data_IF_824306070979
#
_entry.id   IF_824306070979
#
_cell.length_a   1.000
_cell.length_b   1.000
_cell.length_c   1.000
_cell.angle_alpha   90.00
_cell.angle_beta   90.00
_cell.angle_gamma   90.00
#
_symmetry.space_group_name_H-M   'P 1'
#
loop_
_entity.id
_entity.type
_entity.pdbx_description
1 polymer ?
#
# COMPACT_ATOMS: atom_id res chain seq x y z
N UNK A 1 26.16 -12.73 -6.34
CA UNK A 1 26.73 -13.05 -4.73
C UNK A 1 25.40 -13.31 -3.56
N UNK A 2 25.23 -14.62 -3.43
CA UNK A 2 24.17 -14.60 -2.22
C UNK A 2 24.81 -13.94 -0.65
N UNK A 3 23.95 -13.72 0.14
CA UNK A 3 23.90 -12.85 1.39
C UNK A 3 22.93 -13.35 2.46
N UNK A 4 22.87 -14.00 2.98
CA UNK A 4 21.62 -14.06 4.03
C UNK A 4 21.57 -12.31 4.45
N UNK A 5 20.53 -11.45 4.81
CA UNK A 5 20.46 -10.21 5.35
C UNK A 5 19.46 -10.60 6.57
N UNK A 6 19.65 -10.26 7.54
CA UNK A 6 18.91 -9.79 8.65
C UNK A 6 18.98 -8.36 9.43
N UNK A 7 17.86 -7.29 9.53
CA UNK A 7 18.11 -6.16 9.87
C UNK A 7 17.03 -6.16 10.73
N UNK A 8 16.69 -5.65 11.96
CA UNK A 8 16.21 -4.79 12.66
C UNK A 8 16.17 -3.50 13.44
N UNK A 9 14.80 -2.87 14.12
CA UNK A 9 15.57 -1.56 14.65
C UNK A 9 14.04 -0.81 14.50
N UNK A 10 13.96 0.10 15.80
CA UNK A 10 12.62 0.73 16.05
C UNK A 10 12.58 1.71 15.27
N UNK A 11 13.31 2.16 14.08
CA UNK A 11 12.56 2.66 12.87
C UNK A 11 13.64 2.92 11.70
N UNK A 12 12.93 2.58 10.45
CA UNK A 12 13.83 2.79 8.90
C UNK A 12 13.89 3.92 8.46
N UNK A 13 13.82 5.27 9.33
CA UNK A 13 14.30 6.34 8.61
C UNK A 13 15.74 6.90 9.67
N UNK A 14 16.31 6.00 10.47
CA UNK A 14 16.89 6.21 10.96
C UNK A 14 18.52 5.82 10.65
N UNK A 15 17.97 4.65 8.83
CA UNK A 15 19.08 4.57 8.47
C UNK A 15 19.36 5.49 7.41
N UNK A 16 18.35 6.38 6.81
CA UNK A 16 18.24 7.05 6.06
C UNK A 16 19.93 8.00 5.78
N UNK A 17 20.37 8.11 6.88
CA UNK A 17 21.26 8.92 6.55
C UNK A 17 22.70 8.15 6.20
N UNK A 18 22.65 6.86 6.62
CA UNK A 18 23.32 5.84 6.03
C UNK A 18 23.17 5.14 4.54
N UNK A 19 22.18 5.49 3.76
CA UNK A 19 21.79 4.98 2.60
C UNK A 19 21.86 5.42 1.62
N UNK A 20 21.86 6.89 2.19
CA UNK A 20 21.35 8.11 0.97
C UNK A 20 20.14 8.01 0.66
N UNK A 21 19.28 7.63 0.62
CA UNK A 21 18.06 7.51 0.49
C UNK A 21 16.59 7.98 1.49
N UNK A 22 15.95 8.40 1.51
CA UNK A 22 14.70 8.96 2.35
C UNK A 22 14.05 7.86 2.35
N UNK A 23 13.33 7.24 4.00
CA UNK A 23 13.54 6.13 4.47
C UNK A 23 12.10 6.63 4.75
N UNK A 24 11.01 6.06 5.00
CA UNK A 24 9.95 6.82 5.96
C UNK A 24 10.19 6.39 7.22
N UNK A 25 9.02 6.94 7.77
CA UNK A 25 8.84 6.72 9.65
C UNK A 25 8.11 6.07 10.06
N UNK A 26 8.67 4.53 9.78
CA UNK A 26 7.55 3.44 10.48
C UNK A 26 7.85 2.74 11.67
N UNK A 27 7.23 2.19 12.52
CA UNK A 27 7.03 1.33 13.58
C UNK A 27 8.77 1.07 14.07
N UNK A 28 8.41 0.25 15.23
CA UNK A 28 9.59 -1.17 15.22
C UNK A 28 9.73 -1.95 13.97
N UNK A 29 10.40 -2.35 13.37
CA UNK A 29 10.73 -3.21 12.12
C UNK A 29 11.79 -4.67 12.56
N UNK A 30 11.33 -5.58 11.74
CA UNK A 30 12.39 -6.20 11.90
C UNK A 30 12.31 -7.07 10.22
N UNK A 31 13.18 -7.65 9.32
CA UNK A 31 13.51 -8.10 8.22
C UNK A 31 14.24 -8.79 7.83
N UNK A 32 14.14 -10.15 7.51
CA UNK A 32 14.95 -11.36 6.69
C UNK A 32 14.80 -11.77 5.39
N UNK A 33 16.06 -12.47 4.71
CA UNK A 33 16.08 -13.32 3.60
C UNK A 33 17.44 -13.47 2.81
N UNK A 34 17.34 -13.39 1.56
CA UNK A 34 18.27 -13.84 0.74
C UNK A 34 18.53 -13.08 -0.26
N UNK A 35 19.83 -12.38 -0.29
CA UNK A 35 19.56 -11.12 -0.89
C UNK A 35 21.17 -11.51 -1.91
N UNK A 36 20.73 -11.24 -3.35
CA UNK A 36 21.65 -11.44 -4.52
C UNK A 36 21.86 -10.48 -5.29
N UNK A 37 23.09 -10.26 -5.51
CA UNK A 37 23.51 -9.13 -6.56
C UNK A 37 23.89 -9.84 -7.71
N UNK A 38 22.81 -9.51 -9.12
CA UNK A 38 22.88 -10.03 -10.57
C UNK A 38 23.10 -8.77 -11.13
N UNK A 39 24.63 -8.12 -11.30
CA UNK A 39 24.74 -7.13 -11.95
C UNK A 39 24.60 -6.04 -11.41
N UNK A 40 23.73 -5.40 -12.13
CA UNK A 40 23.07 -4.06 -11.24
C UNK A 40 21.52 -4.09 -10.63
N UNK A 41 20.97 -5.67 -10.75
CA UNK A 41 20.04 -5.93 -10.06
C UNK A 41 20.24 -6.58 -8.12
N UNK A 42 19.23 -6.00 -7.48
CA UNK A 42 19.07 -6.53 -6.14
C UNK A 42 17.92 -7.54 -6.06
N UNK A 43 18.29 -8.58 -5.68
CA UNK A 43 17.25 -9.53 -5.59
C UNK A 43 17.10 -9.73 -4.35
N UNK A 44 15.98 -9.36 -3.71
CA UNK A 44 15.83 -10.08 -2.35
C UNK A 44 14.39 -11.49 -2.03
N UNK A 45 14.71 -12.48 -1.82
CA UNK A 45 13.81 -13.26 -1.60
C UNK A 45 13.83 -13.91 -0.30
N UNK A 46 12.53 -14.81 -0.25
CA UNK A 46 12.46 -15.54 0.99
C UNK A 46 12.14 -14.19 1.65
N UNK A 47 11.42 -13.16 2.08
CA UNK A 47 11.54 -12.21 2.59
C UNK A 47 10.15 -12.45 4.22
N UNK A 48 10.77 -12.07 5.51
CA UNK A 48 10.30 -12.40 6.08
C UNK A 48 10.42 -10.89 6.95
N UNK A 49 9.32 -10.52 6.94
CA UNK A 49 9.49 -8.89 7.59
C UNK A 49 7.86 -8.88 8.58
N UNK A 50 8.44 -7.89 9.79
CA UNK A 50 7.36 -7.44 10.52
C UNK A 50 7.36 -6.36 10.68
N UNK A 51 6.60 -5.37 10.91
CA UNK A 51 6.90 -4.11 11.18
C UNK A 51 5.65 -3.77 11.79
N UNK A 52 5.75 -3.08 13.31
CA UNK A 52 4.93 -2.74 14.19
C UNK A 52 4.14 -3.88 14.35
N UNK A 53 2.68 -4.61 13.96
CA UNK A 53 1.98 -5.69 14.57
C UNK A 53 1.76 -6.57 12.87
N UNK A 54 2.19 -5.77 11.76
CA UNK A 54 1.81 -6.60 10.65
C UNK A 54 3.02 -7.17 10.40
N UNK A 55 2.63 -8.41 9.24
CA UNK A 55 3.95 -9.37 9.05
C UNK A 55 3.75 -8.87 7.27
N UNK A 56 4.77 -9.12 6.84
CA UNK A 56 5.24 -9.00 5.93
C UNK A 56 6.34 -10.31 4.70
N UNK A 57 6.07 -10.65 3.54
CA UNK A 57 6.70 -12.15 3.13
C UNK A 57 6.74 -11.67 1.47
N UNK A 58 7.55 -12.50 0.89
CA UNK A 58 7.78 -12.48 -0.16
C UNK A 58 8.76 -12.65 -1.01
N UNK A 59 8.78 -11.25 -2.30
CA UNK A 59 10.04 -11.00 -2.67
C UNK A 59 9.93 -9.99 -3.86
N UNK A 60 10.93 -9.21 -3.76
CA UNK A 60 11.30 -7.59 -4.31
C UNK A 60 12.65 -7.93 -4.87
N UNK A 61 12.44 -7.05 -6.24
CA UNK A 61 14.13 -7.22 -6.84
C UNK A 61 13.80 -5.70 -7.16
N UNK A 62 15.24 -5.05 -6.89
CA UNK A 62 15.94 -3.68 -7.32
C UNK A 62 16.31 -3.57 -8.76
N UNK A 63 16.06 -3.00 -9.60
CA UNK A 63 16.81 -3.11 -11.15
C UNK A 63 17.36 -1.71 -10.98
N UNK A 64 18.63 -1.38 -10.81
CA UNK A 64 19.10 -0.05 -11.08
C UNK A 64 20.14 0.14 -12.57
N UNK A 65 20.02 -0.80 -13.46
CA UNK A 65 20.28 -0.83 -14.72
C UNK A 65 19.88 0.08 -15.99
N UNK A 66 18.32 0.77 -15.03
CA UNK A 66 17.26 1.30 -16.63
C UNK A 66 17.06 2.43 -15.17
N UNK A 67 16.79 3.41 -15.69
CA UNK A 67 16.35 4.85 -15.27
C UNK A 67 14.78 5.41 -15.83
N UNK A 68 14.25 5.60 -15.07
CA UNK A 68 14.23 5.63 -13.61
C UNK A 68 15.06 4.10 -13.12
N UNK A 69 15.08 4.21 -11.93
CA UNK A 69 15.17 2.83 -11.12
C UNK A 69 13.95 2.29 -11.33
N UNK A 70 13.79 0.20 -11.36
CA UNK A 70 12.61 0.53 -11.31
C UNK A 70 12.59 -0.58 -10.17
N UNK A 71 11.12 -1.32 -9.41
CA UNK A 71 11.24 -2.28 -8.51
C UNK A 71 9.86 -3.26 -8.84
N UNK A 72 10.26 -4.02 -8.53
CA UNK A 72 9.33 -5.27 -8.85
C UNK A 72 9.02 -6.45 -7.86
N UNK A 73 8.12 -6.70 -7.85
CA UNK A 73 7.64 -8.34 -6.77
C UNK A 73 6.50 -8.32 -6.50
N UNK A 74 6.52 -9.72 -5.33
CA UNK A 74 5.19 -10.12 -5.10
C UNK A 74 5.31 -10.07 -3.50
N UNK A 75 4.55 -9.39 -2.60
CA UNK A 75 4.45 -9.16 -1.49
C UNK A 75 2.81 -10.18 -1.15
N UNK A 76 2.97 -10.73 0.25
CA UNK A 76 2.33 -11.20 1.07
C UNK A 76 2.05 -10.98 2.19
N UNK A 77 1.33 -10.84 3.49
CA UNK A 77 0.61 -10.52 4.76
C UNK A 77 -0.69 -11.56 4.79
N UNK A 78 -0.14 -12.60 6.09
CA UNK A 78 -1.27 -12.92 7.16
C UNK A 78 -2.38 -12.13 8.21
N UNK A 79 -1.58 -11.03 8.40
CA UNK A 79 -1.93 -9.75 8.78
C UNK A 79 -1.05 -8.84 8.49
N UNK A 80 -2.15 -7.55 7.85
CA UNK A 80 -1.68 -6.12 7.68
C UNK A 80 -2.43 -5.33 8.74
N UNK A 81 -2.18 -4.25 9.15
CA UNK A 81 -2.37 -2.97 9.75
C UNK A 81 -1.89 -2.05 8.87
N UNK A 82 -2.66 -1.26 7.84
CA UNK A 82 -2.55 -0.11 6.84
C UNK A 82 -1.60 0.99 7.82
N UNK A 83 -2.34 1.45 9.25
CA UNK A 83 -1.17 2.09 10.01
C UNK A 83 0.29 2.21 9.98
N UNK A 84 0.82 0.78 10.29
CA UNK A 84 2.12 0.16 10.68
C UNK A 84 2.89 0.59 8.96
N UNK A 85 2.13 0.79 7.93
CA UNK A 85 2.98 0.94 7.21
C UNK A 85 3.32 2.66 6.34
N UNK A 86 3.04 3.19 7.38
CA UNK A 86 3.28 4.86 6.78
C UNK A 86 2.15 4.93 6.17
N UNK A 87 3.27 6.02 5.55
CA UNK A 87 2.67 6.88 4.48
C UNK A 87 1.81 6.50 3.30
N UNK A 88 1.91 5.15 3.05
CA UNK A 88 0.90 4.93 2.32
C UNK A 88 -0.67 4.88 2.73
N UNK A 89 -1.26 5.27 3.74
CA UNK A 89 -1.85 5.69 4.18
C UNK A 89 -2.33 7.78 4.08
N UNK A 90 -1.20 7.86 3.76
CA UNK A 90 -1.27 9.68 3.46
C UNK A 90 -1.29 10.50 4.24
N UNK A 91 -1.03 10.20 5.90
CA UNK A 91 -1.07 10.30 7.23
C UNK A 91 0.57 10.60 7.58
N UNK A 92 0.67 11.91 7.90
CA UNK A 92 1.84 12.25 8.80
C UNK A 92 1.65 12.06 9.97
N UNK A 93 2.74 11.73 11.10
CA UNK A 93 2.60 11.51 12.38
C UNK A 93 1.90 12.54 13.35
N UNK A 94 1.84 14.20 12.93
CA UNK A 94 1.04 14.71 13.13
C UNK A 94 -0.55 14.69 13.06
N UNK A 95 -1.18 13.81 12.13
CA UNK A 95 -2.69 13.64 12.06
C UNK A 95 -3.04 12.52 12.46
N UNK A 96 -2.33 11.64 12.69
CA UNK A 96 -2.61 10.23 13.72
C UNK A 96 -3.89 10.70 14.68
N UNK A 97 -4.26 11.78 14.95
CA UNK A 97 -4.78 12.35 16.41
C UNK A 97 -6.35 12.90 15.58
N UNK A 98 -6.80 13.21 14.76
CA UNK A 98 -7.94 13.61 14.30
C UNK A 98 -8.80 12.41 13.58
N UNK A 99 -9.52 11.62 14.23
CA UNK A 99 -10.81 10.74 14.02
C UNK A 99 -11.36 12.43 12.82
N UNK A 100 -11.72 12.16 12.03
CA UNK A 100 -12.73 12.24 10.57
C UNK A 100 -12.21 12.10 9.29
N UNK A 101 -12.42 11.33 8.51
CA UNK A 101 -12.59 10.84 7.60
C UNK A 101 -11.99 10.20 7.00
N UNK A 102 -12.45 8.82 6.44
CA UNK A 102 -11.77 8.05 5.16
C UNK A 102 -12.23 9.22 3.91
N UNK A 103 -11.48 9.59 3.68
CA UNK A 103 -11.46 10.71 2.60
C UNK A 103 -10.04 10.45 2.10
N UNK A 104 -9.72 10.42 0.61
CA UNK A 104 -8.40 10.59 0.54
C UNK A 104 -7.46 11.19 1.51
N UNK A 105 -6.58 11.23 1.55
CA UNK A 105 -5.60 11.73 2.26
C UNK A 105 -5.32 13.08 2.17
N UNK A 106 -5.21 14.25 3.32
CA UNK A 106 -4.61 15.27 2.89
C UNK A 106 -3.56 15.26 2.25
N UNK A 107 -2.93 14.58 2.70
CA UNK A 107 -1.19 14.47 2.72
C UNK A 107 -0.63 13.42 1.22
N UNK A 108 -0.11 14.90 -0.07
CA UNK A 108 -0.22 14.17 -1.33
C UNK A 108 0.36 12.28 -1.50
N UNK A 109 -0.24 11.25 -1.49
CA UNK A 109 -0.26 10.00 -1.77
C UNK A 109 1.12 10.02 -2.71
N UNK A 110 0.71 10.92 -4.24
CA UNK A 110 1.68 11.58 -5.28
C UNK A 110 2.80 12.48 -5.07
N UNK A 111 4.06 12.17 -4.84
CA UNK A 111 5.19 13.08 -4.55
C UNK A 111 6.16 12.76 -6.02
N UNK A 112 6.64 14.25 -5.78
CA UNK A 112 7.88 14.40 -6.93
C UNK A 112 8.70 12.56 -6.96
N UNK A 113 8.06 11.94 -5.64
CA UNK A 113 9.22 10.50 -5.89
C UNK A 113 8.66 9.53 -6.94
N UNK A 114 7.59 10.04 -7.13
CA UNK A 114 6.83 8.65 -8.24
C UNK A 114 7.31 9.55 -9.96
N UNK A 115 8.19 10.31 -9.98
CA UNK A 115 8.73 10.66 -11.22
C UNK A 115 10.04 9.88 -11.31
N UNK A 116 10.37 9.80 -10.11
CA UNK A 116 11.98 9.52 -10.17
C UNK A 116 12.09 7.63 -10.09
N UNK A 117 11.13 6.96 -9.97
CA UNK A 117 11.08 5.52 -9.79
C UNK A 117 9.72 4.93 -10.99
N UNK A 118 9.72 3.63 -11.33
CA UNK A 118 9.39 2.67 -11.84
C UNK A 118 8.75 2.01 -10.93
N UNK A 119 7.65 1.20 -10.91
CA UNK A 119 7.50 -0.43 -9.89
C UNK A 119 6.38 -1.09 -10.97
N UNK A 120 6.45 -2.36 -10.42
CA UNK A 120 5.79 -3.63 -10.80
C UNK A 120 5.26 -4.66 -9.74
N UNK A 121 4.30 -4.35 -8.43
CA UNK A 121 4.26 -4.92 -7.34
C UNK A 121 2.81 -5.76 -7.09
N UNK A 122 3.08 -6.59 -6.85
CA UNK A 122 1.41 -7.60 -6.48
C UNK A 122 1.53 -7.64 -4.84
N UNK A 123 0.47 -7.48 -4.44
CA UNK A 123 0.16 -7.61 -2.97
C UNK A 123 -0.76 -8.11 -2.55
N UNK A 124 -0.94 -9.68 -1.83
CA UNK A 124 -1.98 -10.26 -0.91
C UNK A 124 -1.75 -9.86 -0.02
N UNK A 125 -3.25 -10.16 0.67
CA UNK A 125 -3.43 -9.63 2.16
C UNK A 125 -4.64 -10.62 2.76
N UNK A 126 -4.28 -11.55 3.76
CA UNK A 126 -5.71 -12.58 4.45
C UNK A 126 -6.24 -11.75 4.72
N UNK A 127 -5.85 -10.89 5.92
CA UNK A 127 -6.59 -10.58 7.35
C UNK A 127 -5.82 -8.84 7.11
N UNK A 128 -6.82 -8.27 6.52
CA UNK A 128 -5.89 -6.40 6.32
C UNK A 128 -7.20 -5.44 7.65
N UNK A 129 -6.22 -4.71 8.02
CA UNK A 129 -7.09 -3.55 9.00
C UNK A 129 -6.86 -2.21 7.95
N UNK A 130 -7.47 -1.69 8.03
CA UNK A 130 -7.85 -0.28 7.56
C UNK A 130 -8.38 1.11 8.94
N UNK A 131 -7.72 1.16 9.67
CA UNK A 131 -8.62 2.09 10.88
C UNK A 131 -9.67 0.72 11.64
N UNK A 132 -10.83 1.49 11.69
CA UNK A 132 -11.70 0.41 12.48
C UNK A 132 -12.28 -0.65 11.30
N UNK A 133 -11.83 -1.24 9.88
CA UNK A 133 -12.52 -1.36 8.96
C UNK A 133 -11.58 -2.85 9.05
N UNK A 134 -12.23 -3.85 8.79
CA UNK A 134 -11.52 -5.17 8.64
C UNK A 134 -12.02 -5.48 7.62
N UNK A 135 -10.54 -5.89 6.64
CA UNK A 135 -10.52 -6.55 5.38
C UNK A 135 -10.06 -7.82 4.92
N UNK A 136 -10.95 -8.72 4.02
CA UNK A 136 -10.24 -9.72 3.84
C UNK A 136 -10.00 -9.61 2.69
N UNK A 137 -9.08 -10.95 2.24
CA UNK A 137 -8.68 -11.28 1.13
C UNK A 137 -8.37 -10.46 0.02
N UNK A 138 -7.39 -9.22 0.67
CA UNK A 138 -6.80 -8.35 -0.12
C UNK A 138 -6.05 -8.45 -1.35
N UNK A 139 -6.52 -8.35 -2.51
CA UNK A 139 -5.63 -8.31 -3.73
C UNK A 139 -5.54 -7.13 -4.31
N UNK A 140 -4.25 -6.23 -4.58
CA UNK A 140 -3.62 -5.22 -4.80
C UNK A 140 -2.65 -5.37 -6.28
N UNK A 141 -2.53 -5.42 -7.71
CA UNK A 141 -1.57 -4.99 -8.35
C UNK A 141 -1.17 -3.63 -8.58
N UNK A 142 0.01 -3.33 -8.34
CA UNK A 142 0.12 -1.69 -8.54
C UNK A 142 1.58 -1.49 -9.95
N UNK A 143 0.88 -0.76 -10.57
CA UNK A 143 2.37 -0.53 -11.93
C UNK A 143 1.93 1.25 -11.54
N UNK A 144 3.42 1.39 -11.72
CA UNK A 144 3.97 2.91 -11.30
C UNK A 144 5.06 3.05 -12.99
N UNK A 145 4.91 3.95 -13.85
CA UNK A 145 5.44 4.44 -14.81
C UNK A 145 5.55 5.50 -15.32
N UNK A 146 6.73 6.53 -15.85
CA UNK A 146 6.30 8.09 -16.12
C UNK A 146 5.69 8.88 -15.21
N UNK A 147 5.64 8.45 -13.99
CA UNK A 147 4.61 9.35 -12.85
C UNK A 147 3.35 8.79 -12.48
N UNK A 148 2.80 7.76 -13.44
CA UNK A 148 2.05 7.37 -13.74
C UNK A 148 1.14 6.07 -12.85
N UNK A 149 0.44 6.36 -12.17
CA UNK A 149 0.34 4.74 -11.31
C UNK A 149 -1.08 4.62 -11.50
N UNK A 150 -0.96 3.10 -11.97
CA UNK A 150 -2.31 2.27 -11.96
C UNK A 150 -2.51 1.30 -11.23
N UNK A 151 -3.64 1.16 -10.90
CA UNK A 151 -4.17 -0.22 -9.55
C UNK A 151 -5.23 -0.98 -10.22
N UNK A 152 -4.68 -2.01 -10.56
CA UNK A 152 -5.83 -2.76 -11.60
C UNK A 152 -5.13 -4.31 -11.55
N UNK A 153 -6.21 -5.16 -10.73
CA UNK A 153 -7.19 -4.86 -9.81
C UNK A 153 -6.31 -4.09 -8.12
N UNK A 154 -7.53 -3.58 -7.75
CA UNK A 154 -8.09 -3.44 -6.35
C UNK A 154 -9.09 -3.92 -6.05
N UNK A 155 -8.97 -5.53 -5.08
CA UNK A 155 -10.40 -6.18 -4.53
C UNK A 155 -9.86 -6.44 -3.16
N UNK A 156 -10.59 -6.41 -2.53
CA UNK A 156 -11.25 -6.80 -0.95
C UNK A 156 -12.71 -7.38 -0.59
N UNK A 157 -13.05 -8.46 0.46
CA UNK A 157 -13.66 -8.48 1.12
C UNK A 157 -14.30 -7.59 2.33
N UNK A 158 -15.75 -7.55 2.35
CA UNK A 158 -15.74 -6.62 3.47
C UNK A 158 -17.13 -7.44 3.68
N UNK A 159 -17.36 -8.13 5.55
CA UNK A 159 -18.51 -8.75 5.73
C UNK A 159 -18.70 -9.96 4.58
N UNK A 160 -20.15 -10.32 4.39
CA UNK A 160 -19.78 -11.56 3.11
C UNK A 160 -19.82 -10.78 1.45
N UNK A 161 -19.65 -9.64 1.84
CA UNK A 161 -19.35 -8.70 0.23
C UNK A 161 -18.35 -8.51 -0.34
N UNK A 162 -17.91 -7.86 -0.95
CA UNK A 162 -16.91 -8.21 -2.37
C UNK A 162 -16.71 -6.30 -2.35
N UNK A 163 -15.37 -5.69 -2.58
CA UNK A 163 -15.54 -3.93 -3.43
C UNK A 163 -14.33 -4.55 -4.28
N UNK A 164 -14.56 -4.11 -5.69
CA UNK A 164 -13.23 -4.02 -6.86
C UNK A 164 -13.03 -2.53 -7.32
N UNK A 165 -11.56 -2.29 -7.46
CA UNK A 165 -11.23 -0.69 -7.23
C UNK A 165 -10.45 -1.30 -8.81
N UNK A 166 -10.46 0.37 -9.49
CA UNK A 166 -9.75 0.42 -10.11
C UNK A 166 -8.85 1.86 -10.06
N UNK A 167 -7.90 2.38 -10.13
CA UNK A 167 -7.40 3.69 -10.05
C UNK A 167 -5.81 3.77 -11.30
N UNK A 168 -6.42 5.22 -11.88
CA UNK A 168 -5.69 5.47 -12.52
C UNK A 168 -5.00 6.97 -12.06
N UNK A 169 -3.95 7.43 -11.69
CA UNK A 169 -3.03 8.37 -11.44
C UNK A 169 -2.36 8.62 -11.61
N UNK A 170 -2.01 10.20 -12.13
CA UNK A 170 -1.18 11.13 -13.21
C UNK A 170 -0.17 12.05 -12.14
N UNK A 171 0.96 11.60 -11.91
CA UNK A 171 1.68 12.53 -11.03
C UNK A 171 1.71 13.85 -11.64
N UNK A 172 1.94 13.96 -13.46
CA UNK A 172 2.81 14.87 -14.29
C UNK A 172 1.68 16.40 -14.08
N UNK A 173 0.82 16.17 -13.93
CA UNK A 173 -0.16 17.32 -13.40
C UNK A 173 -0.11 17.85 -11.98
N UNK A 174 -0.24 19.40 -11.84
CA UNK A 174 -0.60 19.98 -10.74
C UNK A 174 -1.96 20.86 -10.70
N UNK A 175 -2.68 20.52 -9.48
CA UNK A 175 -2.56 19.24 -9.10
C UNK A 175 -2.56 18.28 -9.96
N UNK A 176 -2.41 16.81 -8.83
CA UNK A 176 -2.25 15.69 -9.41
C UNK A 176 -4.00 15.42 -10.19
N UNK A 177 -3.94 14.21 -11.25
CA UNK A 177 -5.40 14.38 -11.55
C UNK A 177 -5.66 12.54 -11.71
N UNK A 178 -6.81 11.88 -11.71
CA UNK A 178 -7.04 10.38 -11.49
C UNK A 178 -8.09 9.96 -11.42
N UNK A 179 -8.63 8.60 -12.19
CA UNK A 179 -9.59 7.81 -12.45
C UNK A 179 -9.98 7.34 -11.23
N UNK A 180 -11.20 6.64 -11.19
CA UNK A 180 -11.51 5.91 -9.86
C UNK A 180 -12.64 4.99 -10.65
N UNK A 181 -12.91 3.98 -10.27
CA UNK A 181 -14.03 3.30 -11.16
C UNK A 181 -14.02 2.12 -10.10
N UNK A 182 -15.04 2.03 -9.07
CA UNK A 182 -15.62 1.33 -8.02
C UNK A 182 -16.80 0.20 -8.19
N UNK A 183 -16.76 -0.80 -7.60
CA UNK A 183 -18.26 -1.99 -7.94
C UNK A 183 -17.69 -2.52 -6.53
N UNK A 184 -19.52 -2.80 -6.31
CA UNK A 184 -19.38 -3.37 -4.81
C UNK A 184 -20.42 -4.25 -4.93
N UNK A 185 -20.47 -5.37 -4.27
CA UNK A 185 -20.99 -6.24 -4.37
C UNK A 185 -21.67 -7.34 -3.25
N UNK A 186 -22.54 -7.10 -2.54
CA UNK A 186 -23.46 -7.93 -1.67
C UNK A 186 -22.56 -7.20 -0.11
N UNK A 187 -22.44 -5.71 -0.54
CA UNK A 187 -21.83 -5.02 1.06
C UNK A 187 -23.13 -5.07 2.09
N UNK A 188 -22.93 -4.95 3.23
CA UNK A 188 -24.52 -5.22 4.07
C UNK A 188 -23.64 -2.90 4.66
N UNK A 189 -24.53 -2.52 4.67
CA UNK A 189 -24.75 -1.22 4.65
C UNK A 189 -24.26 -0.35 6.28
N UNK A 190 -25.01 -1.40 6.76
CA UNK A 190 -25.38 -1.17 7.93
C UNK A 190 -23.59 -1.73 8.59
N UNK A 191 -23.14 -2.29 8.24
CA UNK A 191 -21.45 -2.40 8.96
C UNK A 191 -20.84 -1.77 8.45
N UNK A 192 -21.42 -0.97 7.00
CA UNK A 192 -20.31 -0.01 6.24
C UNK A 192 -20.52 1.03 7.20
N UNK A 193 -21.21 1.86 7.52
CA UNK A 193 -21.87 2.90 7.99
C UNK A 193 -20.71 3.24 9.20
N UNK A 194 -21.25 1.79 10.17
CA UNK A 194 -20.96 1.96 11.32
C UNK A 194 -19.48 2.04 11.16
N UNK A 195 -18.58 0.93 10.08
CA UNK A 195 -17.03 1.36 10.21
C UNK A 195 -16.61 2.39 9.69
N UNK A 196 -17.17 2.97 8.81
CA UNK A 196 -16.92 3.96 7.57
C UNK A 196 -17.02 5.34 8.54
N UNK A 197 -17.77 5.52 9.64
CA UNK A 197 -18.30 6.79 10.37
C UNK A 197 -19.08 7.19 9.50
N UNK A 198 -19.89 6.98 8.45
CA UNK A 198 -20.80 7.14 7.77
C UNK A 198 -22.21 7.68 8.83
N UNK A 199 -23.07 9.13 9.01
CA UNK A 199 -24.15 9.41 9.28
C UNK A 199 -25.02 9.04 8.93
N UNK A 200 -26.20 8.09 9.61
CA UNK A 200 -27.68 8.53 9.45
C UNK A 200 -28.62 6.99 8.86
N UNK A 201 -29.57 6.65 9.12
CA UNK A 201 -30.21 5.56 9.08
C UNK A 201 -30.54 4.78 7.91
N UNK A 202 -30.05 3.78 7.31
CA UNK A 202 -30.12 3.06 5.96
C UNK A 202 -30.14 1.74 6.46
N UNK A 203 -31.13 0.87 6.51
CA UNK A 203 -30.70 -0.28 5.92
C UNK A 203 -31.18 -1.22 4.80
N UNK A 204 -30.14 -1.84 4.41
CA UNK A 204 -30.22 -2.51 2.99
C UNK A 204 -28.50 -3.18 2.75
N UNK A 205 -28.87 -4.42 1.68
CA UNK A 205 -27.32 -4.07 0.68
C UNK A 205 -27.36 -4.09 0.03
N UNK A 206 -26.34 -2.93 -0.69
CA UNK A 206 -26.06 -2.77 -1.59
C UNK A 206 -24.84 -3.26 -2.69
N UNK A 207 -25.19 -3.13 -3.86
CA UNK A 207 -24.68 -3.13 -4.97
C UNK A 207 -24.31 -1.96 -5.98
N UNK A 208 -23.33 -1.97 -6.98
CA UNK A 208 -23.38 -0.91 -7.74
C UNK A 208 -22.02 -0.50 -7.97
N UNK A 209 -22.07 0.15 -9.07
CA UNK A 209 -20.68 0.30 -10.08
C UNK A 209 -20.96 2.56 -9.76
N UNK A 210 -19.78 2.96 -9.72
CA UNK A 210 -19.50 4.01 -9.40
C UNK A 210 -18.15 4.32 -10.62
N UNK A 211 -18.15 5.62 -11.52
CA UNK A 211 -16.71 5.76 -12.28
C UNK A 211 -16.86 7.40 -11.81
N UNK A 212 -15.30 7.71 -11.23
CA UNK A 212 -14.91 9.04 -11.05
C UNK A 212 -13.95 9.71 -11.82
N UNK A 213 -13.99 11.17 -12.12
CA UNK A 213 -12.99 11.30 -12.89
C UNK A 213 -13.18 12.97 -13.00
#
# INVERSE_FOLDING_TARGET
MNLSLAIEGPNPQRLSRLLGIALPELPAYSVSGELDLEGQRWVFTEIQGRIGDSDLNGRLTLNTNVSPLHVSGELSSTHLDIADLGFLAGATPEEIDNNDRFVLPDTEIITDAWQGISADVSYQGDSVRAGDVPLSNVEIDFVLEDGRGQFDPVSFGFGEGSVDLTLDLDSTTNPPSGTMQVEVQRVDLDDALRNWDLADDSVGIIGGAANFG
#
